data_IF_366931607164
#
_entry.id   IF_366931607164
#
_cell.length_a   1.000
_cell.length_b   1.000
_cell.length_c   1.000
_cell.angle_alpha   90.00
_cell.angle_beta   90.00
_cell.angle_gamma   90.00
#
_symmetry.space_group_name_H-M   'P 1'
#
loop_
_entity.id
_entity.type
_entity.pdbx_description
1 polymer ?
#
# COMPACT_ATOMS: atom_id res chain seq x y z
N UNK A 1 -4.72 7.50 5.29
CA UNK A 1 -3.73 8.71 5.52
C UNK A 1 -2.47 8.13 6.67
N UNK A 2 -2.63 7.15 7.45
CA UNK A 2 -1.11 6.79 8.38
C UNK A 2 -0.34 5.90 7.78
N UNK A 3 -1.16 4.64 6.90
CA UNK A 3 -0.70 4.00 6.03
C UNK A 3 0.83 4.14 5.29
N UNK A 4 0.21 5.06 4.51
CA UNK A 4 1.13 5.79 3.70
C UNK A 4 2.71 6.64 4.45
N UNK A 5 1.81 7.56 4.75
CA UNK A 5 2.81 8.16 5.75
C UNK A 5 3.65 7.33 6.53
N UNK A 6 3.38 5.94 7.36
CA UNK A 6 4.26 5.05 7.72
C UNK A 6 5.44 4.20 6.46
N UNK A 7 4.65 4.12 5.45
CA UNK A 7 5.37 4.00 4.55
C UNK A 7 6.41 4.69 3.59
N UNK A 8 5.96 5.62 3.77
CA UNK A 8 6.97 6.76 2.88
C UNK A 8 8.12 6.72 4.24
N UNK A 9 8.06 6.59 5.02
CA UNK A 9 8.58 6.72 6.02
C UNK A 9 9.78 6.05 6.22
N UNK A 10 9.29 4.86 6.14
CA UNK A 10 10.41 3.71 6.08
C UNK A 10 10.90 3.40 4.52
N UNK A 11 10.21 3.79 3.43
CA UNK A 11 10.83 3.99 2.04
C UNK A 11 12.23 4.98 2.43
N UNK A 12 11.99 6.14 3.10
CA UNK A 12 13.01 7.05 3.55
C UNK A 12 14.06 6.69 4.27
N UNK A 13 14.00 5.55 4.79
CA UNK A 13 15.17 5.07 5.82
C UNK A 13 15.76 4.54 5.02
N UNK A 14 14.94 3.62 3.82
CA UNK A 14 16.03 2.70 3.05
C UNK A 14 17.13 3.12 2.31
N UNK A 15 17.04 4.67 2.29
CA UNK A 15 17.97 5.55 1.65
C UNK A 15 16.92 6.06 -0.31
N UNK A 16 15.80 5.23 -0.20
CA UNK A 16 14.79 6.21 -1.17
C UNK A 16 14.78 7.01 -1.15
N UNK A 17 14.87 7.93 -2.19
CA UNK A 17 14.36 9.15 -2.06
C UNK A 17 13.30 9.27 -2.75
N UNK A 18 11.97 9.91 -1.84
CA UNK A 18 10.96 10.50 -2.04
C UNK A 18 10.72 10.73 -3.84
N UNK A 19 11.37 11.36 -4.39
CA UNK A 19 11.22 11.62 -5.90
C UNK A 19 11.37 10.46 -7.05
N UNK A 20 11.15 9.10 -6.29
CA UNK A 20 10.75 8.26 -6.76
C UNK A 20 9.26 7.86 -7.98
N UNK A 21 9.58 7.45 -9.25
CA UNK A 21 8.66 7.30 -9.97
C UNK A 21 6.89 7.12 -9.09
N UNK A 22 6.17 7.55 -9.18
CA UNK A 22 4.85 7.28 -8.40
C UNK A 22 3.94 6.16 -8.71
N UNK A 23 4.07 5.20 -9.62
CA UNK A 23 3.84 4.23 -9.87
C UNK A 23 4.76 3.30 -9.27
N UNK A 24 5.97 3.40 -9.33
CA UNK A 24 6.85 1.98 -7.99
C UNK A 24 6.22 2.07 -7.10
N UNK A 25 6.32 3.48 -6.69
CA UNK A 25 6.24 3.84 -5.30
C UNK A 25 4.40 2.98 -4.62
N UNK A 26 3.48 2.92 -5.85
CA UNK A 26 2.15 2.71 -5.62
C UNK A 26 2.16 1.31 -5.64
N UNK A 27 2.83 0.48 -7.01
CA UNK A 27 3.34 -0.77 -6.52
C UNK A 27 3.98 -1.41 -5.10
N UNK A 28 5.37 -0.45 -5.02
CA UNK A 28 5.88 -0.96 -3.77
C UNK A 28 4.59 -1.15 -2.76
N UNK A 29 3.79 -0.16 -2.16
CA UNK A 29 2.43 0.17 -1.21
C UNK A 29 1.57 -1.05 -1.57
N UNK A 30 1.35 -1.06 -2.17
CA UNK A 30 0.17 -2.15 -2.78
C UNK A 30 1.06 -3.97 -2.62
N UNK A 31 2.44 -4.16 -2.80
CA UNK A 31 2.70 -5.09 -2.44
C UNK A 31 2.93 -5.53 -1.29
N UNK A 32 3.11 -4.47 -0.46
CA UNK A 32 3.62 -4.14 0.96
C UNK A 32 2.41 -4.62 1.89
N UNK A 33 1.85 -4.04 1.75
CA UNK A 33 0.46 -3.80 2.49
C UNK A 33 -0.83 -5.24 2.18
N UNK A 34 -0.68 -5.76 0.73
CA UNK A 34 -1.62 -6.86 0.37
C UNK A 34 -0.85 -8.34 0.28
N UNK A 35 0.77 -8.16 0.71
CA UNK A 35 0.52 -9.28 0.51
C UNK A 35 2.17 -9.59 2.25
N UNK A 36 2.80 -8.43 2.22
CA UNK A 36 3.73 -8.56 3.38
C UNK A 36 3.20 -8.14 4.63
N UNK A 37 2.29 -7.18 4.86
CA UNK A 37 1.96 -6.53 5.85
C UNK A 37 0.87 -7.58 6.68
N UNK A 38 0.75 -7.82 7.96
CA UNK A 38 0.09 -9.15 8.78
C UNK A 38 -0.47 -7.72 9.70
N UNK A 39 -1.91 -7.49 9.81
CA UNK A 39 -2.30 -6.97 10.61
C UNK A 39 -2.27 -7.64 12.28
N UNK A 40 -2.47 -8.86 12.29
CA UNK A 40 -2.22 -9.49 13.44
C UNK A 40 -0.93 -9.63 14.21
N UNK A 41 -0.06 -9.13 13.56
CA UNK A 41 1.47 -9.60 13.89
C UNK A 41 1.78 -7.97 13.65
N UNK A 42 1.75 -6.97 13.43
CA UNK A 42 2.35 -5.99 13.09
C UNK A 42 1.77 -4.68 13.70
N UNK A 43 2.26 -3.78 14.39
CA UNK A 43 1.72 -2.66 14.94
C UNK A 43 2.54 -1.61 13.90
N UNK A 44 1.85 -0.90 13.75
CA UNK A 44 2.40 0.11 12.97
C UNK A 44 2.37 1.87 14.22
N UNK A 45 3.18 2.83 13.75
CA UNK A 45 3.61 4.04 14.69
C UNK A 45 4.46 5.04 13.47
N UNK A 46 3.72 5.96 13.27
CA UNK A 46 4.42 7.60 12.98
C UNK A 46 5.08 8.26 13.63
N UNK A 47 4.89 7.98 14.78
CA UNK A 47 5.53 8.89 15.60
C UNK A 47 7.34 9.19 15.40
N UNK A 48 7.36 10.40 15.12
CA UNK A 48 9.36 10.55 14.85
C UNK A 48 9.41 9.89 13.29
N UNK A 49 10.37 9.07 12.89
CA UNK A 49 10.85 8.46 11.98
C UNK A 49 9.59 7.20 11.95
N UNK A 50 8.74 6.81 12.65
CA UNK A 50 8.11 5.50 12.49
C UNK A 50 8.75 4.28 12.46
N UNK A 51 8.02 3.16 12.75
CA UNK A 51 8.82 2.15 13.20
C UNK A 51 7.43 1.11 12.51
N UNK A 52 7.42 0.00 12.41
CA UNK A 52 6.62 -1.54 12.49
C UNK A 52 6.73 -2.13 13.40
N UNK A 53 6.52 -2.77 14.20
CA UNK A 53 6.77 -3.01 15.70
C UNK A 53 6.05 -4.29 15.59
N UNK A 54 6.52 -5.62 16.09
CA UNK A 54 6.05 -7.14 16.38
C UNK A 54 4.97 -6.85 17.38
N UNK A 55 3.53 -7.08 17.26
CA UNK A 55 2.47 -7.29 18.08
C UNK A 55 2.99 -8.29 19.03
N UNK A 56 2.61 -8.31 20.61
CA UNK A 56 2.97 -9.24 21.82
C UNK A 56 1.27 -10.14 20.98
N UNK A 57 1.38 -11.57 21.06
CA UNK A 57 0.63 -12.61 21.33
C UNK A 57 -0.16 -12.62 22.13
N UNK A 58 -1.67 -12.83 22.02
CA UNK A 58 -2.42 -12.87 22.85
C UNK A 58 -2.95 -11.57 23.69
N UNK A 59 -2.45 -10.61 23.23
CA UNK A 59 -3.13 -8.99 23.95
C UNK A 59 -3.90 -8.29 23.23
N UNK A 60 -4.36 -8.63 22.12
CA UNK A 60 -5.19 -7.52 21.47
C UNK A 60 -5.93 -8.02 20.42
N UNK A 61 -7.34 -8.14 20.53
CA UNK A 61 -8.47 -8.62 19.88
C UNK A 61 -8.48 -7.28 18.42
N UNK A 62 -7.65 -6.40 18.39
CA UNK A 62 -7.50 -5.35 17.28
C UNK A 62 -7.45 -6.04 16.46
N UNK A 63 -8.45 -5.43 14.74
CA UNK A 63 -8.23 -5.76 13.91
C UNK A 63 -7.11 -5.64 13.19
N UNK A 64 -7.13 -4.50 13.88
CA UNK A 64 -5.23 -3.55 13.43
C UNK A 64 -4.71 -2.73 14.22
N UNK A 65 -3.44 -2.19 14.49
CA UNK A 65 -2.66 -1.51 15.75
C UNK A 65 -1.96 -0.62 14.94
N UNK A 66 -2.69 0.86 15.27
CA UNK A 66 -1.68 2.06 14.34
C UNK A 66 -1.87 2.91 15.72
N UNK A 67 -0.70 3.54 16.22
CA UNK A 67 -0.79 4.37 17.10
C UNK A 67 -1.26 5.51 17.06
N UNK A 68 -1.75 6.34 17.54
CA UNK A 68 -2.64 7.74 17.19
C UNK A 68 -0.95 8.71 17.47
N UNK A 69 -0.95 9.67 16.50
CA UNK A 69 0.27 10.19 16.70
C UNK A 69 0.77 11.05 17.75
N UNK A 70 -0.59 11.79 18.12
CA UNK A 70 -0.67 12.16 19.25
C UNK A 70 -1.03 11.88 20.65
N UNK A 71 -1.57 10.24 21.03
CA UNK A 71 -1.50 10.00 22.10
C UNK A 71 -1.32 8.18 21.80
N UNK A 72 0.26 7.86 21.92
CA UNK A 72 0.57 5.84 21.28
C UNK A 72 0.24 5.21 21.97
N UNK A 73 -0.84 5.39 23.54
CA UNK A 73 -1.41 4.14 23.74
C UNK A 73 -3.01 4.41 23.33
N UNK A 74 -3.10 4.88 22.17
CA UNK A 74 -4.69 4.84 21.85
C UNK A 74 -4.35 4.16 19.98
N UNK A 75 -5.20 3.18 20.19
CA UNK A 75 -4.83 2.47 19.17
C UNK A 75 -5.94 2.95 18.00
N UNK A 76 -5.72 3.66 17.01
CA UNK A 76 -6.82 4.33 16.09
C UNK A 76 -7.43 3.63 14.72
N UNK A 77 -6.69 2.26 15.15
CA UNK A 77 -7.35 1.01 13.84
C UNK A 77 -8.46 0.49 14.81
N UNK A 78 -8.63 0.57 15.89
CA UNK A 78 -9.88 -0.42 16.64
C UNK A 78 -10.75 -0.98 15.86
N UNK A 79 -11.57 -0.15 15.15
CA UNK A 79 -12.92 0.01 14.61
C UNK A 79 -12.68 -0.39 12.69
N UNK A 80 -11.44 -0.84 12.52
CA UNK A 80 -11.36 -1.38 11.19
C UNK A 80 -11.85 -2.74 10.84
N UNK A 81 -12.42 -3.42 11.27
CA UNK A 81 -12.84 -4.48 11.04
C UNK A 81 -13.08 -5.10 9.53
N UNK A 82 -12.70 -4.18 8.73
CA UNK A 82 -12.70 -4.99 7.27
C UNK A 82 -11.71 -5.02 7.10
N UNK A 83 -10.30 -4.59 7.78
CA UNK A 83 -8.91 -4.63 7.26
C UNK A 83 -8.47 -5.68 6.22
N UNK A 84 -9.09 -7.11 6.31
CA UNK A 84 -8.56 -7.99 5.46
C UNK A 84 -8.90 -7.59 4.15
N UNK A 85 -10.43 -7.23 4.03
CA UNK A 85 -11.19 -6.83 2.97
C UNK A 85 -10.19 -5.59 1.87
N UNK A 86 -9.86 -4.54 2.72
CA UNK A 86 -8.86 -3.46 2.45
C UNK A 86 -7.49 -4.20 1.66
N UNK A 87 -6.87 -5.32 2.64
CA UNK A 87 -5.62 -6.08 2.39
C UNK A 87 -5.81 -6.88 0.72
N UNK A 88 -6.78 -7.74 0.89
CA UNK A 88 -7.19 -8.53 0.03
C UNK A 88 -7.18 -7.19 -1.07
N UNK A 89 -8.19 -6.87 -1.30
CA UNK A 89 -8.03 -5.48 -2.56
C UNK A 89 -6.67 -4.93 -2.68
N UNK A 90 -5.71 -4.49 -1.41
CA UNK A 90 -4.54 -4.53 -2.12
C UNK A 90 -3.77 -4.84 -3.00
N UNK A 91 -4.07 -6.55 -2.94
CA UNK A 91 -3.11 -7.64 -3.12
C UNK A 91 -3.75 -7.69 -4.81
N UNK A 92 -4.91 -7.72 -4.92
CA UNK A 92 -5.50 -8.27 -5.71
C UNK A 92 -5.12 -6.89 -7.24
N UNK A 93 -5.37 -5.37 -6.42
CA UNK A 93 -4.69 -4.63 -7.45
C UNK A 93 -3.31 -4.72 -7.37
N UNK A 94 -2.77 -4.96 -6.82
CA UNK A 94 -1.46 -5.38 -6.99
C UNK A 94 -0.99 -6.45 -8.08
N UNK A 95 -1.50 -7.48 -8.19
CA UNK A 95 -1.60 -8.72 -9.12
C UNK A 95 -2.20 -8.27 -10.56
N UNK A 96 -3.50 -7.08 -10.41
CA UNK A 96 -4.14 -6.70 -11.65
C UNK A 96 -2.76 -5.84 -12.59
N UNK A 97 -2.01 -4.96 -11.86
CA UNK A 97 -0.99 -3.88 -12.33
C UNK A 97 0.22 -4.85 -12.89
N UNK A 98 0.65 -6.01 -12.11
CA UNK A 98 1.80 -6.61 -12.55
C UNK A 98 1.68 -7.76 -13.65
N UNK A 99 0.37 -8.28 -13.66
CA UNK A 99 -0.05 -8.87 -14.84
C UNK A 99 0.35 -7.77 -16.13
N UNK A 100 -0.83 -6.53 -15.93
CA UNK A 100 -0.50 -5.72 -17.35
C UNK A 100 1.06 -5.48 -17.50
N UNK A 101 1.80 -5.03 -17.01
CA UNK A 101 2.81 -4.60 -16.68
C UNK A 101 4.08 -5.73 -17.50
N UNK A 102 3.27 -6.93 -16.94
CA UNK A 102 4.37 -8.34 -17.28
C UNK A 102 4.21 -8.24 -19.20
N UNK A 103 2.90 -8.33 -19.38
CA UNK A 103 2.21 -8.56 -20.84
C UNK A 103 2.38 -7.11 -21.58
N UNK A 104 3.49 -6.05 -21.39
CA UNK A 104 3.02 -5.05 -21.53
C UNK A 104 5.10 -5.04 -22.48
N UNK A 105 5.84 -5.73 -21.82
CA UNK A 105 7.15 -5.99 -21.93
C UNK A 105 7.09 -7.30 -23.53
N UNK A 106 7.65 -6.12 -24.84
CA UNK A 106 7.45 -7.09 -25.91
C UNK A 106 8.99 -6.78 -26.45
N UNK A 107 9.42 -7.66 -27.00
CA UNK A 107 11.16 -8.09 -27.61
C UNK A 107 10.91 -7.40 -28.78
N UNK A 108 9.64 -7.06 -29.31
CA UNK A 108 9.95 -6.14 -30.55
C UNK A 108 8.70 -4.50 -30.75
N UNK A 109 9.45 -3.97 -31.82
CA UNK A 109 8.22 -2.95 -32.57
C UNK A 109 7.88 -1.90 -31.86
N UNK A 110 8.19 -0.77 -31.39
CA UNK A 110 7.25 0.46 -30.97
C UNK A 110 6.99 1.69 -31.86
N UNK A 111 6.06 0.97 -32.47
CA UNK A 111 5.25 2.52 -33.67
C UNK A 111 4.50 1.46 -33.28
N UNK A 112 2.87 2.83 -32.45
CA UNK A 112 1.23 2.72 -32.68
C UNK A 112 1.05 1.92 -31.38
N UNK A 113 1.58 2.27 -30.75
CA UNK A 113 0.78 1.46 -29.21
C UNK A 113 -0.39 2.20 -28.78
N UNK A 114 -1.70 2.17 -28.30
CA UNK A 114 -2.06 2.90 -27.57
C UNK A 114 -2.08 3.65 -26.76
N UNK A 115 -2.69 4.90 -26.13
CA UNK A 115 -2.22 4.69 -24.29
C UNK A 115 -2.63 3.93 -23.64
N UNK A 116 -1.26 3.61 -22.75
CA UNK A 116 -2.21 2.14 -21.81
C UNK A 116 -2.93 3.14 -20.46
N UNK A 117 -4.10 2.35 -20.26
CA UNK A 117 -4.64 3.00 -18.66
C UNK A 117 -5.28 2.31 -18.23
N UNK A 118 -3.99 2.21 -17.30
CA UNK A 118 -3.23 1.28 -16.26
C UNK A 118 -4.52 1.90 -14.99
N UNK A 119 -4.40 2.65 -14.64
CA UNK A 119 -5.32 3.18 -13.07
C UNK A 119 -6.84 3.54 -13.64
N UNK A 120 -7.97 3.16 -14.12
CA UNK A 120 -8.94 2.70 -14.72
C UNK A 120 -9.14 1.00 -14.22
N UNK A 121 -8.34 -0.10 -14.06
CA UNK A 121 -8.32 -0.73 -14.09
C UNK A 121 -8.48 -1.65 -12.47
N UNK A 122 -7.43 -0.40 -11.73
CA UNK A 122 -7.99 -0.05 -10.41
C UNK A 122 -8.86 0.46 -9.92
N UNK A 123 -9.04 1.47 -10.32
CA UNK A 123 -9.44 2.74 -9.62
C UNK A 123 -11.13 2.86 -11.09
N UNK A 124 -12.05 1.70 -11.40
CA UNK A 124 -12.91 1.88 -12.31
C UNK A 124 -13.58 3.53 -12.68
N UNK A 125 -13.72 3.75 -11.52
CA UNK A 125 -14.60 5.42 -10.93
C UNK A 125 -13.57 6.64 -11.72
N UNK A 126 -12.39 6.13 -11.86
CA UNK A 126 -11.40 7.67 -12.81
C UNK A 126 -11.38 7.75 -14.24
N UNK A 127 -12.15 7.00 -14.78
CA UNK A 127 -12.77 6.92 -16.32
C UNK A 127 -14.10 8.08 -16.75
N UNK A 128 -14.32 8.12 -15.46
CA UNK A 128 -15.68 9.23 -15.22
C UNK A 128 -15.03 10.26 -15.32
N UNK A 129 -13.88 10.60 -15.21
CA UNK A 129 -13.34 12.31 -15.09
C UNK A 129 -11.86 12.17 -15.97
N UNK A 130 -12.05 11.17 -17.26
CA UNK A 130 -10.91 11.39 -18.20
C UNK A 130 -11.68 11.02 -19.64
N UNK A 131 -12.50 11.90 -19.05
CA UNK A 131 -13.89 11.45 -20.77
C UNK A 131 -14.00 13.34 -21.17
#
# INVERSE_FOLDING_TARGET
>A
MLLITRFLQHEHHLGRPINQNYGRLLMDFLYFFGNVFDPRQMRISVQGSGVYIKRERGYSIDPIHIDDPRFPTNNVGRNCFRIHQCIKAFSDAYSILESELTSLTPADDQCSRPPYRLLPKIIPSISLFIS
#
